data_IF_869282208189
#
_entry.id   IF_869282208189
#
_cell.length_a   1.000
_cell.length_b   1.000
_cell.length_c   1.000
_cell.angle_alpha   90.00
_cell.angle_beta   90.00
_cell.angle_gamma   90.00
#
_symmetry.space_group_name_H-M   'P 1'
#
loop_
_entity.id
_entity.type
_entity.pdbx_description
1 polymer ?
#
# COMPACT_ATOMS: atom_id res chain seq x y z
N UNK A 1 4.87 2.20 -3.96
CA UNK A 1 4.49 3.71 -3.25
C UNK A 1 2.95 4.35 -3.68
N UNK A 2 2.21 4.83 -2.33
CA UNK A 2 0.75 5.52 -2.76
C UNK A 2 1.15 6.74 -2.27
N UNK A 3 0.12 7.54 -2.94
CA UNK A 3 -0.18 9.08 -2.52
C UNK A 3 -1.53 9.56 -2.04
N UNK A 4 -1.53 10.76 -1.83
CA UNK A 4 -2.59 11.24 -1.12
C UNK A 4 -3.58 11.34 -2.43
N UNK A 5 -5.15 11.03 -2.00
CA UNK A 5 -6.44 12.22 -2.85
C UNK A 5 -6.01 13.02 -3.49
N UNK A 6 -5.42 14.21 -2.84
CA UNK A 6 -5.30 15.49 -3.60
C UNK A 6 -3.98 15.28 -4.76
N UNK A 7 -3.08 14.63 -4.07
CA UNK A 7 -2.16 14.55 -5.48
C UNK A 7 -2.44 13.57 -6.46
N UNK A 8 -3.20 12.62 -6.21
CA UNK A 8 -3.60 11.69 -7.00
C UNK A 8 -4.65 12.71 -8.08
N UNK A 9 -5.49 13.31 -7.36
CA UNK A 9 -6.43 14.55 -8.32
C UNK A 9 -5.60 15.31 -9.58
N UNK A 10 -4.36 15.79 -8.74
CA UNK A 10 -3.89 16.38 -9.48
C UNK A 10 -3.09 15.97 -10.59
N UNK A 11 -2.64 14.98 -10.56
CA UNK A 11 -1.76 13.97 -11.18
C UNK A 11 -3.02 13.54 -12.28
N UNK A 12 -3.83 13.42 -12.23
CA UNK A 12 -5.65 13.14 -13.22
C UNK A 12 -5.31 14.32 -14.20
N UNK A 13 -5.71 15.47 -13.81
CA UNK A 13 -6.05 16.61 -14.12
C UNK A 13 -4.59 17.08 -14.93
N UNK A 14 -3.60 16.75 -15.13
CA UNK A 14 -2.63 16.76 -15.63
C UNK A 14 -2.56 15.63 -16.98
N UNK A 15 -3.26 14.95 -17.12
CA UNK A 15 -3.97 14.26 -18.24
C UNK A 15 -5.02 14.43 -18.61
N UNK A 16 -5.76 15.57 -18.11
CA UNK A 16 -7.29 16.10 -18.73
C UNK A 16 -8.30 15.46 -18.22
N UNK A 17 -8.30 14.56 -16.68
CA UNK A 17 -9.21 14.93 -16.36
C UNK A 17 -9.85 15.43 -15.21
N UNK A 18 -11.86 15.50 -15.55
CA UNK A 18 -11.54 17.01 -14.48
C UNK A 18 -11.85 16.04 -13.21
N UNK A 19 -11.71 17.63 -12.54
CA UNK A 19 -11.54 17.13 -10.69
C UNK A 19 -12.28 18.31 -10.05
N UNK A 20 -12.88 18.09 -9.22
CA UNK A 20 -13.23 19.65 -8.43
C UNK A 20 -12.43 20.36 -7.82
N UNK A 21 -12.49 21.81 -8.13
CA UNK A 21 -11.48 22.65 -7.22
C UNK A 21 -11.23 22.30 -5.68
N UNK A 22 -10.17 22.10 -5.31
CA UNK A 22 -9.77 21.55 -3.91
C UNK A 22 -8.50 22.26 -3.35
N UNK A 23 -8.37 22.10 -2.32
CA UNK A 23 -6.97 23.09 -1.93
C UNK A 23 -6.05 22.29 -0.43
N UNK A 24 -5.34 21.90 -0.43
CA UNK A 24 -4.62 21.25 0.39
C UNK A 24 -4.00 21.79 2.01
N UNK A 25 -4.93 21.31 2.86
CA UNK A 25 -4.47 22.44 4.33
C UNK A 25 -3.86 21.79 5.15
N UNK A 26 -2.87 21.96 6.25
CA UNK A 26 -2.01 21.59 7.31
C UNK A 26 -2.46 22.13 8.40
N UNK A 27 -3.09 23.03 8.56
CA UNK A 27 -3.99 24.02 9.90
C UNK A 27 -5.62 24.43 9.71
N UNK A 28 -6.70 24.52 10.61
CA UNK A 28 -7.69 24.83 10.78
C UNK A 28 -7.69 25.93 10.12
N UNK A 29 -6.91 27.27 10.16
CA UNK A 29 -7.02 28.31 9.62
C UNK A 29 -6.80 28.15 7.93
N UNK A 30 -5.95 27.65 7.43
CA UNK A 30 -5.81 27.30 6.16
C UNK A 30 -6.94 26.21 5.88
N UNK A 31 -7.67 25.70 5.94
CA UNK A 31 -8.91 25.02 5.60
C UNK A 31 -9.94 26.30 5.56
N UNK A 32 -9.80 27.41 6.65
CA UNK A 32 -11.24 28.30 6.48
C UNK A 32 -10.88 28.91 5.20
N UNK A 33 -9.17 29.58 5.24
CA UNK A 33 -8.87 30.96 4.26
C UNK A 33 -9.02 30.07 2.98
N UNK A 34 -9.11 28.66 2.19
CA UNK A 34 -9.15 27.11 1.70
C UNK A 34 -10.62 27.52 1.18
N UNK A 35 -11.43 27.15 1.74
CA UNK A 35 -12.64 27.77 1.61
C UNK A 35 -13.15 29.26 1.13
N UNK A 36 -12.31 29.96 1.34
CA UNK A 36 -13.09 31.71 1.25
C UNK A 36 -12.37 31.66 -0.19
N UNK A 37 -11.28 31.40 -0.51
CA UNK A 37 -10.91 31.48 -1.66
C UNK A 37 -11.49 30.67 -2.77
N UNK A 38 -11.42 29.35 -2.31
CA UNK A 38 -12.50 28.31 -3.24
C UNK A 38 -14.21 29.06 -3.59
N UNK A 39 -14.52 29.93 -2.82
CA UNK A 39 -15.99 30.84 -2.83
C UNK A 39 -16.88 29.67 -3.09
N UNK A 40 -18.20 29.86 -3.26
CA UNK A 40 -19.55 29.42 -3.23
C UNK A 40 -20.06 28.97 -1.59
N UNK A 41 -20.84 27.68 -1.91
CA UNK A 41 -21.97 27.74 -0.10
C UNK A 41 -21.52 26.65 0.43
N UNK A 42 -20.95 25.67 -0.57
CA UNK A 42 -21.42 24.12 -0.05
C UNK A 42 -19.45 23.83 -0.57
N UNK A 43 -18.92 23.13 0.78
CA UNK A 43 -17.49 23.06 0.62
C UNK A 43 -17.20 21.15 1.03
N UNK A 44 -16.18 20.28 0.67
CA UNK A 44 -16.39 19.44 1.65
C UNK A 44 -14.79 19.34 2.04
N UNK A 45 -14.60 19.19 3.62
CA UNK A 45 -13.90 18.92 4.49
C UNK A 45 -13.09 17.06 4.59
N UNK A 46 -12.30 16.95 4.01
CA UNK A 46 -11.31 15.71 3.37
C UNK A 46 -10.38 15.53 4.10
N UNK A 47 -10.39 14.73 5.55
CA UNK A 47 -9.41 13.85 5.80
C UNK A 47 -8.53 13.64 4.44
N UNK A 48 -6.73 13.51 4.69
CA UNK A 48 -5.78 12.78 4.03
C UNK A 48 -5.12 11.98 4.62
N UNK A 49 -5.63 10.50 4.46
CA UNK A 49 -4.55 9.43 4.47
C UNK A 49 -4.44 8.57 3.24
N UNK A 50 -3.77 7.25 3.35
CA UNK A 50 -3.45 6.30 2.55
C UNK A 50 -4.28 5.40 2.29
N UNK A 51 -5.31 5.46 2.91
CA UNK A 51 -6.77 4.53 2.95
C UNK A 51 -7.81 4.97 2.60
N UNK A 52 -8.79 4.04 2.00
CA UNK A 52 -10.18 4.14 1.62
C UNK A 52 -10.82 4.05 2.87
N UNK A 53 -12.72 4.54 2.27
CA UNK A 53 -13.64 3.91 3.56
C UNK A 53 -13.46 5.65 4.63
N UNK A 54 -12.92 6.63 4.19
CA UNK A 54 -12.54 7.79 4.81
C UNK A 54 -13.93 8.14 5.39
N UNK A 55 -15.47 8.22 4.25
CA UNK A 55 -16.40 8.74 4.88
C UNK A 55 -17.31 8.41 5.37
N UNK A 56 -17.21 6.72 5.60
CA UNK A 56 -17.72 5.72 6.67
C UNK A 56 -16.57 5.95 8.09
N UNK A 57 -15.55 6.23 8.17
CA UNK A 57 -14.94 6.63 9.71
C UNK A 57 -15.22 7.68 10.07
N UNK A 58 -16.07 8.88 9.20
CA UNK A 58 -16.16 10.17 9.90
C UNK A 58 -15.02 11.28 9.87
N UNK A 59 -14.04 10.51 8.35
CA UNK A 59 -13.12 11.65 7.95
C UNK A 59 -13.82 12.13 6.36
N UNK A 60 -15.03 12.59 6.23
CA UNK A 60 -15.56 13.38 5.24
C UNK A 60 -16.70 14.07 5.60
N UNK A 61 -16.31 15.41 5.55
CA UNK A 61 -18.04 15.79 5.98
C UNK A 61 -17.86 17.43 5.61
N UNK A 62 -19.47 17.39 5.09
CA UNK A 62 -20.21 18.59 3.89
C UNK A 62 -20.31 19.65 5.10
N UNK A 63 -19.64 20.66 4.36
CA UNK A 63 -20.07 21.99 5.33
C UNK A 63 -20.62 23.26 4.37
N UNK A 64 -21.22 23.81 5.21
CA UNK A 64 -22.83 24.99 4.69
C UNK A 64 -22.53 26.31 5.10
N UNK A 65 -21.05 26.51 5.63
CA UNK A 65 -20.71 27.72 5.87
C UNK A 65 -19.32 27.78 6.44
N UNK A 66 -18.55 28.41 6.57
CA UNK A 66 -17.13 28.70 6.80
C UNK A 66 -17.11 28.55 8.19
N UNK A 67 -17.87 28.33 9.15
CA UNK A 67 -18.00 28.60 10.75
C UNK A 67 -17.82 26.73 10.50
N UNK A 68 -18.66 26.00 9.85
CA UNK A 68 -18.57 24.57 9.41
C UNK A 68 -17.28 24.29 9.35
N UNK A 69 -16.79 24.67 8.38
CA UNK A 69 -15.80 24.45 7.62
C UNK A 69 -14.78 24.05 8.83
N UNK A 70 -14.48 25.77 9.63
CA UNK A 70 -13.70 25.36 10.92
C UNK A 70 -13.85 24.45 11.92
N UNK A 71 -15.12 24.09 12.17
CA UNK A 71 -15.32 23.07 12.85
C UNK A 71 -15.13 21.75 12.61
N UNK A 72 -15.32 21.26 11.28
CA UNK A 72 -14.91 20.15 10.59
C UNK A 72 -13.96 19.72 10.66
N UNK A 73 -12.44 20.71 10.17
CA UNK A 73 -11.25 21.00 10.27
C UNK A 73 -10.60 20.54 11.39
N UNK A 74 -11.25 21.09 12.76
CA UNK A 74 -10.89 21.09 13.74
C UNK A 74 -10.93 19.91 14.75
N UNK A 75 -12.39 19.21 14.11
CA UNK A 75 -12.60 17.88 14.32
C UNK A 75 -11.86 16.79 13.67
N UNK A 76 -11.07 17.23 12.45
CA UNK A 76 -10.99 15.79 11.51
C UNK A 76 -9.48 16.02 11.74
N UNK A 77 -8.95 17.08 11.67
CA UNK A 77 -7.59 17.22 11.79
C UNK A 77 -6.96 17.03 13.04
N UNK A 78 -5.60 16.10 13.02
CA UNK A 78 -5.30 15.43 14.07
C UNK A 78 -5.81 14.49 14.92
N UNK A 79 -7.39 13.72 14.54
CA UNK A 79 -8.13 12.43 14.48
C UNK A 79 -7.13 11.47 14.59
N UNK A 80 -7.43 10.17 15.11
CA UNK A 80 -7.01 8.57 14.95
C UNK A 80 -8.13 8.44 13.70
N UNK A 81 -8.37 8.14 12.77
CA UNK A 81 -8.99 7.81 11.78
C UNK A 81 -9.11 6.22 11.47
N UNK A 82 -9.89 5.81 12.07
CA UNK A 82 -10.16 4.58 11.51
C UNK A 82 -11.12 3.84 10.46
N UNK A 83 -10.67 2.92 9.91
CA UNK A 83 -11.23 2.49 8.64
C UNK A 83 -11.01 1.45 8.54
N UNK A 84 -11.68 0.31 6.80
CA UNK A 84 -11.16 -1.16 7.07
C UNK A 84 -10.00 -1.37 6.59
N UNK A 85 -9.48 0.22 6.13
CA UNK A 85 -7.91 -0.52 5.34
C UNK A 85 -6.88 -0.11 6.76
N UNK A 86 -6.96 0.52 7.73
CA UNK A 86 -5.97 1.32 9.10
C UNK A 86 -5.53 0.31 9.85
N UNK A 87 -6.75 -0.79 9.86
CA UNK A 87 -6.83 -1.71 11.30
C UNK A 87 -7.16 -0.81 12.24
N UNK A 88 -7.35 -1.55 13.54
CA UNK A 88 -8.03 -0.99 15.12
C UNK A 88 -7.40 0.07 15.15
N UNK A 89 -5.81 0.08 15.11
CA UNK A 89 -5.16 1.17 15.45
C UNK A 89 -5.32 2.60 14.89
N UNK A 90 -6.19 2.57 13.47
CA UNK A 90 -6.35 4.04 12.73
C UNK A 90 -5.00 4.27 12.11
N UNK A 91 -4.95 5.75 11.14
CA UNK A 91 -4.41 6.81 10.60
C UNK A 91 -4.46 7.64 11.33
N UNK A 92 -3.24 8.66 11.70
CA UNK A 92 -3.94 9.75 12.34
C UNK A 92 -3.66 10.72 11.06
N UNK A 93 -4.88 11.82 11.24
CA UNK A 93 -4.66 12.65 10.27
C UNK A 93 -3.79 13.94 10.05
N UNK A 94 -3.18 14.17 9.45
CA UNK A 94 -2.00 15.31 9.48
C UNK A 94 -2.36 16.48 8.43
N UNK A 95 -3.28 16.28 7.32
CA UNK A 95 -3.79 17.45 6.58
C UNK A 95 -5.15 17.47 6.13
N UNK A 96 -5.63 18.24 5.37
CA UNK A 96 -6.98 17.97 4.97
C UNK A 96 -7.05 18.31 3.52
N UNK A 97 -7.65 18.02 3.04
CA UNK A 97 -8.42 18.33 1.34
C UNK A 97 -10.00 19.55 1.59
N UNK A 98 -9.25 20.76 1.15
CA UNK A 98 -11.10 21.70 1.33
C UNK A 98 -11.34 21.66 -0.41
N UNK A 99 -12.42 21.40 -0.48
CA UNK A 99 -12.81 20.82 -1.72
C UNK A 99 -14.40 21.25 -2.41
N UNK A 100 -14.53 22.15 -3.13
CA UNK A 100 -16.11 22.78 -3.76
C UNK A 100 -16.96 21.47 -3.67
N UNK A 101 -18.45 22.03 -3.34
CA UNK A 101 -19.18 20.76 -3.34
C UNK A 101 -19.97 20.47 -4.52
N UNK A 102 -20.26 19.28 -5.22
CA UNK A 102 -20.39 19.08 -6.49
C UNK A 102 -21.71 18.47 -6.46
N UNK A 103 -22.78 18.54 -7.26
CA UNK A 103 -24.15 18.32 -7.60
C UNK A 103 -24.01 16.77 -8.29
N UNK A 104 -24.19 15.77 -7.27
CA UNK A 104 -23.76 14.47 -7.60
C UNK A 104 -24.85 13.85 -7.90
N UNK A 105 -25.93 13.54 -9.15
CA UNK A 105 -26.40 12.77 -9.89
C UNK A 105 -26.25 11.31 -9.71
N UNK A 106 -25.36 10.87 -10.02
CA UNK A 106 -25.02 9.16 -10.25
C UNK A 106 -23.44 8.80 -9.47
N UNK A 107 -23.30 8.14 -8.70
CA UNK A 107 -21.78 7.97 -8.43
C UNK A 107 -21.37 6.35 -9.05
N UNK A 108 -20.45 6.08 -9.95
CA UNK A 108 -19.87 5.27 -10.75
C UNK A 108 -18.41 4.44 -10.02
N UNK A 109 -17.75 3.88 -10.59
CA UNK A 109 -16.57 3.19 -10.24
C UNK A 109 -15.72 3.04 -11.36
N UNK A 110 -14.63 3.66 -11.35
CA UNK A 110 -13.97 2.88 -12.28
C UNK A 110 -12.41 2.83 -11.93
N UNK A 111 -11.78 1.56 -12.07
CA UNK A 111 -10.52 1.08 -11.59
C UNK A 111 -9.33 0.35 -12.48
N UNK A 112 -7.89 0.81 -12.50
CA UNK A 112 -7.24 -0.07 -13.34
C UNK A 112 -6.25 -0.68 -12.48
N UNK A 113 -6.19 -1.80 -12.85
CA UNK A 113 -4.44 -2.88 -12.63
C UNK A 113 -4.51 -3.81 -13.52
N UNK A 114 -3.05 -4.39 -12.90
CA UNK A 114 -2.60 -5.37 -13.84
C UNK A 114 -2.93 -6.74 -13.41
N UNK A 115 -3.62 -7.25 -14.47
CA UNK A 115 -4.21 -8.80 -14.00
C UNK A 115 -3.40 -9.55 -14.67
N UNK A 116 -2.84 -10.02 -13.62
CA UNK A 116 -1.50 -11.17 -13.35
C UNK A 116 -2.27 -12.57 -14.15
N UNK A 117 -3.42 -12.98 -14.50
CA UNK A 117 -3.93 -13.80 -14.86
C UNK A 117 -3.55 -13.57 -16.78
N UNK A 118 -4.58 -12.30 -17.19
CA UNK A 118 -3.62 -12.14 -18.57
C UNK A 118 -2.58 -11.27 -18.92
N UNK A 119 -1.78 -11.10 -18.09
CA UNK A 119 -0.77 -10.23 -17.99
C UNK A 119 -1.12 -8.96 -18.66
N UNK A 120 -2.51 -8.64 -18.66
CA UNK A 120 -2.90 -7.41 -19.00
C UNK A 120 -3.08 -6.54 -18.11
N UNK A 121 -3.55 -5.14 -18.72
CA UNK A 121 -4.09 -3.89 -17.49
C UNK A 121 -4.99 -3.63 -17.97
N UNK A 122 -6.56 -4.05 -17.01
CA UNK A 122 -7.77 -4.16 -17.15
C UNK A 122 -8.27 -3.37 -16.38
N UNK A 123 -8.93 -2.34 -17.15
CA UNK A 123 -9.93 -1.18 -16.58
C UNK A 123 -11.37 -2.24 -16.26
N UNK A 124 -11.45 -2.16 -14.72
CA UNK A 124 -13.33 -2.27 -14.34
C UNK A 124 -13.94 -0.81 -13.73
N UNK A 125 -14.93 -1.35 -14.21
CA UNK A 125 -16.01 0.04 -14.43
C UNK A 125 -17.14 -0.60 -14.05
N UNK A 126 -17.87 -0.48 -12.84
CA UNK A 126 -19.75 0.03 -12.36
C UNK A 126 -20.71 0.91 -12.22
N UNK A 127 -21.83 0.54 -12.32
CA UNK A 127 -22.92 1.55 -11.94
C UNK A 127 -22.78 1.90 -10.26
N UNK A 128 -21.81 0.93 -9.68
CA UNK A 128 -21.88 0.97 -7.96
C UNK A 128 -20.68 1.76 -7.63
N UNK A 129 -20.87 3.08 -7.73
CA UNK A 129 -19.52 3.76 -7.08
C UNK A 129 -19.44 4.26 -5.52
N UNK A 130 -19.25 4.81 -4.65
CA UNK A 130 -18.91 5.45 -3.72
C UNK A 130 -18.97 4.75 -2.63
N UNK A 131 -18.97 3.62 -2.99
CA UNK A 131 -18.57 2.03 -2.11
C UNK A 131 -17.48 1.38 -2.42
N UNK A 132 -17.65 0.23 -1.45
CA UNK A 132 -16.22 -0.60 -1.36
C UNK A 132 -16.46 -1.75 -2.32
N UNK A 133 -15.84 -1.47 -3.51
CA UNK A 133 -15.78 -2.47 -5.06
C UNK A 133 -15.57 -4.00 -4.58
N UNK A 134 -14.91 -4.16 -3.33
CA UNK A 134 -14.74 -5.80 -2.66
C UNK A 134 -16.09 -6.08 -2.50
N UNK A 135 -17.22 -5.33 -2.02
CA UNK A 135 -18.07 -5.85 -1.79
C UNK A 135 -19.45 -5.90 -2.47
N UNK A 136 -19.13 -4.89 -4.07
CA UNK A 136 -19.68 -5.03 -5.25
C UNK A 136 -19.13 -6.48 -5.94
N UNK A 137 -18.29 -7.06 -6.15
CA UNK A 137 -17.76 -8.06 -6.64
C UNK A 137 -18.22 -9.37 -5.92
N UNK A 138 -18.62 -9.05 -4.55
CA UNK A 138 -19.15 -10.15 -3.56
C UNK A 138 -20.24 -11.11 -3.55
N UNK A 139 -20.67 -9.49 -3.70
CA UNK A 139 -22.31 -9.64 -3.64
C UNK A 139 -23.49 -9.21 -5.06
N UNK A 140 -22.60 -8.69 -6.39
CA UNK A 140 -23.21 -8.41 -7.59
C UNK A 140 -21.83 -7.86 -8.23
N UNK A 141 -21.39 -9.15 -8.60
CA UNK A 141 -20.42 -9.43 -9.86
C UNK A 141 -20.40 -9.32 -10.87
N UNK A 142 -21.87 -9.31 -11.50
CA UNK A 142 -22.26 -8.91 -12.98
C UNK A 142 -22.27 -7.40 -12.99
N UNK A 143 -22.22 -6.80 -11.86
CA UNK A 143 -22.52 -5.08 -12.46
C UNK A 143 -20.94 -4.73 -12.62
N UNK A 144 -19.55 -5.64 -12.55
CA UNK A 144 -18.63 -4.60 -12.39
C UNK A 144 -17.72 -5.55 -13.87
N UNK A 145 -18.06 -4.26 -15.03
CA UNK A 145 -17.74 -4.43 -15.99
C UNK A 145 -16.10 -4.76 -16.54
N UNK A 146 -15.61 -5.53 -17.42
CA UNK A 146 -14.14 -5.60 -17.00
C UNK A 146 -13.50 -5.80 -18.64
N UNK A 147 -12.51 -4.63 -19.09
CA UNK A 147 -11.99 -5.11 -20.20
C UNK A 147 -10.44 -5.06 -19.98
N UNK A 148 -9.59 -5.86 -20.60
CA UNK A 148 -8.40 -6.05 -20.88
C UNK A 148 -8.01 -5.04 -21.90
N UNK A 149 -6.76 -4.46 -21.40
CA UNK A 149 -6.10 -3.35 -23.18
C UNK A 149 -5.11 -3.84 -23.40
N UNK A 150 -5.20 -3.66 -25.10
CA UNK A 150 -3.84 -3.92 -25.71
C UNK A 150 -2.92 -2.89 -25.10
N UNK A 151 -1.33 -3.30 -24.73
CA UNK A 151 -0.73 -1.92 -24.68
C UNK A 151 -0.77 -0.89 -26.07
N UNK A 152 -0.36 -1.84 -27.42
CA UNK A 152 -0.33 -1.20 -28.88
C UNK A 152 -0.82 -0.42 -28.92
N UNK A 153 -2.67 -0.51 -28.92
CA UNK A 153 -3.88 0.49 -28.62
C UNK A 153 -4.08 1.90 -27.77
N UNK A 154 -3.71 1.20 -26.53
CA UNK A 154 -4.09 2.00 -25.55
C UNK A 154 -6.25 1.70 -25.39
N UNK A 155 -6.74 2.18 -24.22
CA UNK A 155 -8.52 2.33 -24.41
C UNK A 155 -8.50 2.72 -25.94
N UNK A 156 -9.38 2.28 -26.63
CA UNK A 156 -9.86 3.16 -27.61
C UNK A 156 -11.40 3.71 -27.66
N UNK A 157 -11.89 4.77 -28.10
CA UNK A 157 -12.72 5.50 -28.56
C UNK A 157 -14.22 4.72 -28.35
N UNK A 158 -14.50 3.41 -29.25
CA UNK A 158 -15.39 2.64 -28.77
C UNK A 158 -15.48 1.75 -27.78
N UNK A 159 -14.51 1.17 -27.17
CA UNK A 159 -14.19 0.58 -26.05
C UNK A 159 -14.54 1.37 -24.84
N UNK A 160 -14.47 2.60 -24.67
CA UNK A 160 -14.19 4.13 -23.55
C UNK A 160 -15.77 4.07 -23.96
N UNK A 161 -16.76 4.19 -24.67
CA UNK A 161 -18.09 4.78 -25.22
C UNK A 161 -19.06 2.96 -24.77
N UNK A 162 -18.47 1.94 -25.06
CA UNK A 162 -19.10 1.01 -24.71
C UNK A 162 -18.63 0.27 -22.80
N UNK A 163 -18.17 0.58 -22.47
CA UNK A 163 -17.96 0.89 -20.83
C UNK A 163 -18.80 1.62 -20.49
N UNK A 164 -18.76 3.02 -20.85
CA UNK A 164 -19.34 4.18 -20.54
C UNK A 164 -21.46 3.67 -20.31
N UNK A 165 -21.60 3.34 -21.33
CA UNK A 165 -23.06 2.89 -21.67
C UNK A 165 -22.96 1.75 -20.53
N UNK A 166 -22.52 1.07 -20.61
CA UNK A 166 -22.67 -0.46 -19.66
C UNK A 166 -23.02 0.15 -17.77
N UNK A 167 -21.98 1.29 -17.80
CA UNK A 167 -22.30 1.89 -16.48
C UNK A 167 -23.59 2.87 -16.24
N UNK A 168 -23.68 3.37 -17.24
CA UNK A 168 -24.92 3.95 -17.71
C UNK A 168 -24.72 5.62 -17.61
N UNK A 169 -23.36 5.86 -18.50
CA UNK A 169 -23.24 7.37 -18.65
C UNK A 169 -24.36 7.51 -19.84
N UNK A 170 -25.01 8.77 -19.90
CA UNK A 170 -25.49 9.16 -21.00
C UNK A 170 -25.06 9.70 -22.55
N UNK A 171 -25.38 9.53 -23.43
CA UNK A 171 -24.64 9.56 -24.42
C UNK A 171 -24.27 11.31 -24.97
N UNK A 172 -25.11 12.35 -24.07
CA UNK A 172 -24.75 13.32 -24.19
C UNK A 172 -23.45 13.65 -23.18
N UNK A 173 -22.92 12.25 -22.25
CA UNK A 173 -21.56 12.44 -21.68
C UNK A 173 -20.60 11.89 -22.17
N UNK A 174 -20.62 11.25 -23.19
CA UNK A 174 -19.89 9.96 -23.62
C UNK A 174 -18.90 10.22 -23.92
N UNK A 175 -18.19 11.58 -24.51
CA UNK A 175 -16.94 11.94 -25.09
C UNK A 175 -16.21 12.60 -23.45
N UNK A 176 -16.97 13.23 -22.82
CA UNK A 176 -16.72 13.68 -21.28
C UNK A 176 -16.01 12.19 -20.68
N UNK A 177 -16.93 11.25 -21.03
CA UNK A 177 -16.60 9.78 -20.39
C UNK A 177 -15.08 9.02 -20.77
N UNK A 178 -15.04 9.10 -22.00
CA UNK A 178 -14.05 8.44 -22.63
C UNK A 178 -12.65 9.36 -22.37
N UNK A 179 -12.51 10.77 -22.37
CA UNK A 179 -11.60 11.48 -21.79
C UNK A 179 -11.52 10.56 -20.56
N UNK A 180 -12.10 10.38 -19.91
CA UNK A 180 -11.34 10.09 -18.59
C UNK A 180 -11.25 8.43 -18.37
N UNK A 181 -11.55 7.99 -19.30
CA UNK A 181 -11.28 6.49 -19.52
C UNK A 181 -9.81 6.26 -19.89
N UNK A 182 -9.37 7.09 -21.36
CA UNK A 182 -8.01 7.14 -21.93
C UNK A 182 -7.40 8.14 -21.13
N UNK A 183 -7.57 8.79 -20.49
CA UNK A 183 -6.47 9.62 -19.65
C UNK A 183 -6.15 9.14 -18.48
N UNK A 184 -6.59 8.36 -17.47
CA UNK A 184 -6.51 7.15 -16.83
C UNK A 184 -5.78 6.31 -16.90
N UNK A 185 -5.83 5.62 -18.09
CA UNK A 185 -5.12 4.86 -18.82
C UNK A 185 -3.43 5.23 -19.29
N UNK A 186 -3.54 5.92 -19.67
CA UNK A 186 -2.89 6.86 -20.20
C UNK A 186 -1.48 7.61 -18.57
N UNK A 187 -2.14 8.01 -17.80
CA UNK A 187 -1.86 8.19 -15.96
C UNK A 187 -1.19 6.74 -15.84
N UNK A 188 -1.72 5.56 -15.94
CA UNK A 188 -1.51 4.55 -15.34
C UNK A 188 -0.29 3.86 -16.29
N UNK A 189 -0.32 3.80 -17.51
CA UNK A 189 0.92 3.58 -17.78
C UNK A 189 1.84 4.23 -17.81
N UNK A 190 2.17 5.61 -18.53
CA UNK A 190 3.01 6.48 -18.46
C UNK A 190 3.74 6.63 -16.53
N UNK A 191 3.22 6.64 -15.78
CA UNK A 191 3.63 6.44 -14.21
C UNK A 191 4.03 5.25 -13.84
N UNK A 192 4.13 4.27 -14.32
CA UNK A 192 4.19 3.02 -14.05
C UNK A 192 3.22 2.76 -12.33
N UNK A 193 1.77 2.78 -12.74
CA UNK A 193 1.02 3.01 -11.45
C UNK A 193 1.05 1.31 -11.60
N UNK A 194 0.54 0.78 -10.17
CA UNK A 194 -0.12 -1.00 -9.97
C UNK A 194 -1.74 -0.28 -9.62
N UNK A 195 -2.27 0.59 -9.28
CA UNK A 195 -3.43 0.76 -8.96
C UNK A 195 -3.76 1.90 -9.77
N UNK A 196 -4.47 2.28 -10.38
CA UNK A 196 -5.56 3.75 -10.40
C UNK A 196 -6.82 3.52 -10.36
N UNK A 197 -8.14 4.48 -9.49
CA UNK A 197 -9.07 4.35 -8.93
C UNK A 197 -9.67 5.15 -8.76
N UNK A 198 -10.98 5.73 -8.93
CA UNK A 198 -12.01 6.49 -9.07
C UNK A 198 -12.92 6.10 -8.15
N UNK A 199 -12.85 6.43 -7.31
CA UNK A 199 -13.99 5.71 -6.71
C UNK A 199 -14.82 6.96 -5.71
N UNK A 200 -15.86 7.54 -5.76
CA UNK A 200 -16.73 7.62 -7.10
C UNK A 200 -16.28 8.69 -8.79
N UNK A 201 -16.34 8.47 -8.99
CA UNK A 201 -16.42 8.97 -10.49
C UNK A 201 -17.99 9.31 -10.61
N UNK A 202 -18.09 10.48 -11.05
CA UNK A 202 -19.76 11.01 -10.75
C UNK A 202 -20.03 11.43 -12.33
N UNK A 203 -21.65 11.55 -12.18
CA UNK A 203 -22.11 12.13 -13.28
C UNK A 203 -22.87 13.73 -12.37
N UNK A 204 -23.13 14.57 -12.78
CA UNK A 204 -23.61 15.53 -12.23
C UNK A 204 -24.79 15.83 -12.93
N UNK A 205 -25.26 16.22 -12.15
CA UNK A 205 -27.40 16.81 -13.12
C UNK A 205 -26.95 17.73 -14.06
N UNK A 206 -25.89 17.97 -14.54
CA UNK A 206 -25.73 19.00 -15.88
C UNK A 206 -25.02 18.03 -17.06
N UNK A 207 -24.62 16.93 -16.74
CA UNK A 207 -24.21 15.55 -17.68
C UNK A 207 -22.50 15.95 -17.39
N UNK A 208 -22.06 16.54 -16.70
CA UNK A 208 -20.46 16.78 -16.33
C UNK A 208 -20.43 15.68 -15.77
N UNK A 209 -19.07 14.54 -15.80
CA UNK A 209 -18.49 13.29 -15.81
C UNK A 209 -17.10 13.87 -15.30
N UNK A 210 -17.08 13.65 -13.44
CA UNK A 210 -15.69 13.92 -12.88
C UNK A 210 -15.41 13.35 -11.93
N UNK A 211 -14.20 13.23 -11.38
CA UNK A 211 -13.43 12.67 -10.54
C UNK A 211 -13.48 13.08 -9.36
N UNK A 212 -14.58 12.47 -7.88
CA UNK A 212 -14.35 12.86 -7.27
C UNK A 212 -13.95 12.68 -6.13
N UNK A 213 -13.26 11.55 -6.34
CA UNK A 213 -11.90 10.73 -5.46
C UNK A 213 -10.81 9.90 -6.23
N UNK A 214 -9.58 10.06 -5.79
CA UNK A 214 -8.46 9.32 -6.62
C UNK A 214 -7.79 8.17 -5.61
N UNK A 215 -7.15 7.55 -6.62
CA UNK A 215 -6.17 6.77 -5.25
C UNK A 215 -5.52 5.90 -6.16
N UNK A 216 -4.11 6.45 -6.37
CA UNK A 216 -2.88 5.78 -6.85
C UNK A 216 -2.23 5.20 -6.26
N UNK A 217 -1.89 3.89 -6.72
CA UNK A 217 -0.51 3.78 -6.42
C UNK A 217 0.30 3.27 -7.50
N UNK A 218 1.85 2.60 -7.04
CA UNK A 218 2.93 3.45 -8.13
C UNK A 218 3.73 1.95 -8.11
N UNK A 219 4.13 1.56 -8.98
CA UNK A 219 5.38 0.36 -8.40
C UNK A 219 6.34 0.93 -7.73
N UNK A 220 7.03 0.27 -6.91
CA UNK A 220 7.82 1.08 -6.37
C UNK A 220 9.15 0.50 -7.24
N UNK A 221 9.22 -0.72 -7.84
CA UNK A 221 10.32 -1.12 -9.01
C UNK A 221 10.83 0.09 -10.40
N UNK A 222 9.74 0.77 -10.60
CA UNK A 222 10.12 1.64 -10.97
C UNK A 222 10.28 3.12 -10.84
N UNK A 223 9.96 3.42 -9.41
CA UNK A 223 10.40 5.49 -9.18
C UNK A 223 11.51 5.48 -9.21
N UNK A 224 12.27 4.64 -10.13
CA UNK A 224 14.15 5.33 -10.18
C UNK A 224 13.93 6.08 -11.64
N UNK A 225 12.98 5.65 -12.14
CA UNK A 225 12.57 6.72 -13.13
C UNK A 225 11.28 7.98 -13.32
N UNK A 226 10.91 8.31 -12.03
CA UNK A 226 9.84 8.95 -11.65
C UNK A 226 9.60 9.58 -10.31
N UNK A 227 10.83 10.75 -10.59
CA UNK A 227 11.61 11.84 -9.79
C UNK A 227 10.63 12.26 -9.19
N UNK A 228 9.58 12.74 -9.74
CA UNK A 228 8.20 13.93 -9.74
C UNK A 228 6.90 13.21 -8.79
N UNK A 229 7.05 11.88 -8.69
CA UNK A 229 6.18 10.92 -7.99
C UNK A 229 7.15 10.66 -6.31
N UNK A 230 8.17 10.43 -6.68
CA UNK A 230 9.17 10.23 -5.47
C UNK A 230 8.92 11.36 -4.43
N UNK A 231 8.59 12.30 -5.15
CA UNK A 231 8.66 14.01 -4.50
C UNK A 231 7.40 13.94 -3.78
N UNK A 232 6.10 13.29 -4.38
CA UNK A 232 5.02 13.42 -3.69
C UNK A 232 4.83 12.23 -2.28
N UNK A 233 5.81 11.41 -2.07
CA UNK A 233 6.08 10.23 -0.88
C UNK A 233 5.87 10.83 0.48
N UNK A 234 4.93 10.41 1.27
CA UNK A 234 4.47 11.13 2.98
C UNK A 234 5.09 9.80 3.65
N UNK A 235 6.28 9.67 4.11
CA UNK A 235 6.74 9.04 5.11
C UNK A 235 6.09 8.89 6.33
N UNK A 236 5.64 9.69 6.92
CA UNK A 236 4.10 9.77 7.87
C UNK A 236 2.84 8.48 7.72
N UNK A 237 2.92 8.40 6.30
CA UNK A 237 1.55 7.42 6.05
C UNK A 237 2.64 5.69 5.86
N UNK A 238 3.90 5.83 5.51
CA UNK A 238 4.45 4.37 6.03
C UNK A 238 5.07 4.21 7.01
N UNK A 239 4.91 2.00 6.92
CA UNK A 239 5.70 2.11 8.19
C UNK A 239 6.84 1.94 8.67
N UNK A 240 6.95 2.89 10.03
CA UNK A 240 8.22 3.12 10.76
C UNK A 240 9.67 1.98 10.38
N UNK A 241 9.11 0.70 10.48
CA UNK A 241 9.87 -0.11 10.36
C UNK A 241 10.35 -0.54 8.66
N UNK A 242 9.24 -0.06 7.54
CA UNK A 242 9.45 -0.83 6.59
C UNK A 242 10.72 0.66 5.32
N UNK A 243 10.32 1.94 6.39
CA UNK A 243 11.17 2.56 5.94
C UNK A 243 12.48 2.66 7.12
N UNK A 244 12.42 2.34 7.79
CA UNK A 244 13.93 2.23 8.32
C UNK A 244 14.77 0.78 7.80
N UNK A 245 14.28 -0.09 6.88
CA UNK A 245 14.55 -1.51 6.33
C UNK A 245 15.35 -0.75 5.09
N UNK A 246 14.36 -0.20 4.49
CA UNK A 246 14.61 0.91 2.91
C UNK A 246 16.01 1.28 3.03
N UNK A 247 16.37 2.31 3.76
CA UNK A 247 17.77 2.75 3.91
C UNK A 247 18.91 1.93 4.28
N UNK A 248 18.91 0.66 4.62
CA UNK A 248 20.10 -0.65 4.60
C UNK A 248 19.46 -1.51 2.94
N UNK A 249 18.99 -1.12 2.25
CA UNK A 249 18.50 -1.88 1.23
C UNK A 249 17.73 -3.47 1.57
N UNK A 250 16.87 -3.70 2.55
CA UNK A 250 16.38 -4.64 3.14
C UNK A 250 15.04 -3.99 2.58
N UNK A 251 14.28 -5.59 2.10
CA UNK A 251 13.46 -5.50 1.72
C UNK A 251 12.45 -6.26 2.82
N UNK A 252 11.61 -5.05 3.86
CA UNK A 252 10.79 -5.57 4.85
C UNK A 252 9.15 -4.82 4.53
N UNK A 253 8.19 -6.30 5.17
CA UNK A 253 7.02 -5.88 5.38
C UNK A 253 6.88 -6.11 6.97
N UNK A 254 5.88 -5.44 7.51
CA UNK A 254 5.36 -5.84 8.73
C UNK A 254 4.24 -6.60 8.29
N UNK A 255 4.02 -8.36 9.52
CA UNK A 255 2.71 -8.26 9.48
C UNK A 255 2.14 -8.32 11.04
N UNK A 256 1.00 -9.17 11.11
CA UNK A 256 0.55 -9.11 12.74
C UNK A 256 1.01 -10.51 13.39
N UNK A 257 2.11 -11.12 12.68
CA UNK A 257 2.26 -12.37 13.91
C UNK A 257 3.24 -11.93 14.81
N UNK A 258 4.34 -13.15 15.43
CA UNK A 258 4.78 -12.95 16.75
C UNK A 258 6.10 -14.06 16.28
N UNK A 259 6.40 -14.34 15.44
CA UNK A 259 7.58 -14.72 14.74
C UNK A 259 8.83 -14.56 13.47
N UNK A 260 9.56 -14.00 14.09
CA UNK A 260 10.10 -12.70 13.43
C UNK A 260 10.89 -13.82 11.94
N UNK A 261 10.94 -12.94 10.86
CA UNK A 261 11.54 -14.18 9.73
C UNK A 261 12.51 -13.21 8.75
N UNK A 262 14.12 -14.10 9.02
CA UNK A 262 14.97 -13.48 8.59
C UNK A 262 15.73 -14.73 7.13
N UNK A 263 15.58 -13.92 5.96
CA UNK A 263 15.83 -14.95 4.74
C UNK A 263 16.55 -14.37 3.84
N UNK A 264 16.98 -15.30 3.14
CA UNK A 264 18.08 -14.72 1.37
C UNK A 264 17.01 -15.16 0.56
N UNK A 265 16.13 -14.70 0.20
CA UNK A 265 15.46 -14.76 -1.40
C UNK A 265 14.07 -14.45 -0.71
N UNK A 266 13.54 -13.55 -1.83
CA UNK A 266 11.74 -13.39 -1.45
C UNK A 266 10.80 -14.97 -1.86
N UNK A 267 11.54 -15.79 -2.50
CA UNK A 267 10.92 -16.73 -2.70
C UNK A 267 10.63 -17.99 -1.59
N UNK A 268 11.78 -17.85 -0.75
CA UNK A 268 12.59 -18.64 -0.05
C UNK A 268 11.77 -18.00 1.15
N UNK A 269 11.48 -16.59 0.98
CA UNK A 269 10.64 -15.77 2.64
C UNK A 269 9.54 -16.56 2.74
N UNK A 270 8.58 -16.30 1.49
CA UNK A 270 7.32 -16.57 0.96
C UNK A 270 7.14 -18.33 2.08
N UNK A 271 7.92 -19.24 1.52
CA UNK A 271 8.05 -20.59 1.75
C UNK A 271 8.19 -20.64 2.87
N UNK A 272 8.92 -19.98 3.59
CA UNK A 272 9.48 -19.80 5.00
C UNK A 272 7.90 -19.30 6.07
N UNK A 273 7.41 -18.08 5.76
CA UNK A 273 6.03 -17.45 6.12
C UNK A 273 5.34 -18.91 6.19
N UNK A 274 4.76 -19.52 4.56
CA UNK A 274 3.81 -20.62 4.70
C UNK A 274 3.91 -21.49 5.65
N UNK A 275 5.51 -21.80 5.61
CA UNK A 275 5.87 -23.52 6.35
C UNK A 275 5.53 -23.07 7.91
N UNK A 276 5.86 -21.48 8.42
CA UNK A 276 6.09 -21.35 9.60
C UNK A 276 3.72 -21.22 10.23
N UNK A 277 2.74 -20.91 9.21
CA UNK A 277 1.72 -21.18 9.02
C UNK A 277 1.28 -22.61 9.48
N UNK A 278 1.96 -23.27 7.97
CA UNK A 278 1.44 -24.57 8.19
C UNK A 278 1.58 -25.17 9.72
N UNK A 279 2.70 -24.81 10.40
CA UNK A 279 3.07 -25.85 11.69
C UNK A 279 2.14 -25.22 12.79
N UNK A 280 1.03 -23.62 12.79
CA UNK A 280 0.32 -23.00 13.41
C UNK A 280 0.78 -22.20 14.27
N UNK A 281 2.03 -21.33 13.55
CA UNK A 281 2.81 -20.51 13.85
C UNK A 281 2.12 -19.09 12.89
N UNK A 282 2.43 -17.67 13.34
CA UNK A 282 2.09 -16.35 12.99
C UNK A 282 3.58 -15.12 12.88
N UNK A 283 3.61 -15.82 11.41
CA UNK A 283 4.99 -14.42 10.94
C UNK A 283 4.85 -13.00 10.68
N UNK A 284 6.02 -12.53 12.20
CA UNK A 284 5.63 -10.93 12.37
C UNK A 284 6.43 -10.39 11.05
N UNK A 285 6.94 -10.94 10.18
CA UNK A 285 7.46 -9.71 9.14
C UNK A 285 7.72 -10.66 8.15
N UNK A 286 7.94 -10.03 6.61
CA UNK A 286 8.68 -10.79 5.38
C UNK A 286 10.00 -10.17 5.72
N UNK A 287 10.62 -10.73 5.55
CA UNK A 287 12.56 -10.04 5.06
C UNK A 287 13.20 -10.78 3.93
N UNK A 288 13.63 -9.77 3.40
CA UNK A 288 14.73 -10.88 2.23
C UNK A 288 15.92 -10.10 2.49
N UNK A 289 16.90 -10.65 2.96
CA UNK A 289 17.80 -9.38 2.77
C UNK A 289 18.87 -9.44 1.58
N UNK A 290 18.83 -10.18 0.88
CA UNK A 290 19.31 -10.22 -0.21
C UNK A 290 20.51 -11.77 -0.35
N UNK A 291 20.74 -11.43 -1.89
CA UNK A 291 21.97 -12.23 -1.73
C UNK A 291 23.67 -11.61 -1.79
N UNK A 292 23.45 -10.21 -1.75
CA UNK A 292 25.11 -9.63 -1.05
C UNK A 292 24.91 -9.27 0.71
N UNK A 293 24.26 -10.35 1.46
CA UNK A 293 23.66 -9.76 2.58
C UNK A 293 25.60 -9.35 3.75
N UNK A 294 25.57 -8.60 4.03
CA UNK A 294 26.63 -8.12 4.90
C UNK A 294 26.56 -8.49 6.39
N UNK A 295 27.73 -8.50 7.56
CA UNK A 295 27.07 -8.44 8.63
C UNK A 295 26.47 -7.42 9.20
N UNK A 296 26.68 -6.24 9.14
CA UNK A 296 25.75 -4.93 9.04
C UNK A 296 24.20 -4.91 8.90
N UNK A 297 24.22 -5.64 7.24
CA UNK A 297 22.38 -5.64 6.96
C UNK A 297 21.85 -6.81 8.04
N UNK A 298 22.45 -7.98 8.33
CA UNK A 298 22.01 -8.69 9.49
C UNK A 298 21.79 -8.03 10.74
N UNK A 299 22.60 -7.28 11.19
CA UNK A 299 22.79 -6.39 12.47
C UNK A 299 21.44 -5.39 12.24
N UNK A 300 21.19 -4.90 11.03
CA UNK A 300 19.99 -3.53 10.94
C UNK A 300 18.67 -4.60 10.72
N UNK A 301 18.95 -5.26 10.41
CA UNK A 301 17.55 -6.60 10.06
C UNK A 301 16.96 -6.99 11.81
N UNK A 302 17.79 -7.25 12.42
CA UNK A 302 17.52 -7.82 13.77
C UNK A 302 17.08 -6.76 14.87
N UNK A 303 18.07 -5.57 14.45
CA UNK A 303 17.40 -4.40 15.31
C UNK A 303 16.09 -3.87 14.90
N UNK A 304 15.39 -4.01 13.51
CA UNK A 304 14.10 -3.32 12.65
C UNK A 304 12.98 -4.73 13.64
N UNK A 305 13.14 -5.93 12.97
CA UNK A 305 12.57 -7.13 13.81
C UNK A 305 12.09 -6.85 15.31
N UNK A 306 13.13 -6.46 16.30
CA UNK A 306 13.32 -6.38 17.67
C UNK A 306 11.99 -5.29 17.93
N UNK A 307 12.12 -4.30 17.49
CA UNK A 307 11.07 -2.88 17.53
C UNK A 307 9.55 -3.95 18.01
N UNK A 308 9.49 -4.64 17.39
CA UNK A 308 8.22 -5.35 17.66
C UNK A 308 7.84 -5.97 18.90
N UNK A 309 7.14 -5.13 20.03
CA UNK A 309 6.74 -5.42 20.64
C UNK A 309 6.37 -7.49 21.07
N UNK A 310 5.40 -7.46 20.48
CA UNK A 310 4.71 -8.95 19.57
C UNK A 310 6.27 -10.20 19.63
N UNK A 311 6.87 -9.71 19.42
CA UNK A 311 7.92 -10.90 18.83
C UNK A 311 8.74 -11.54 19.76
N UNK A 312 8.05 -12.69 19.80
CA UNK A 312 8.20 -13.64 20.63
C UNK A 312 9.46 -15.07 20.09
N UNK A 313 9.78 -15.20 19.09
CA UNK A 313 11.08 -16.24 18.38
C UNK A 313 10.86 -15.57 17.10
N UNK A 314 12.80 -15.81 16.69
CA UNK A 314 13.33 -15.30 15.18
C UNK A 314 13.52 -16.65 14.65
N UNK A 315 13.05 -17.00 13.44
CA UNK A 315 13.24 -17.58 12.38
C UNK A 315 14.81 -17.14 11.29
N UNK A 316 15.81 -17.73 11.43
CA UNK A 316 16.87 -17.13 10.73
C UNK A 316 16.74 -18.24 9.59
N UNK A 317 16.35 -18.72 8.19
CA UNK A 317 16.11 -19.12 7.47
C UNK A 317 17.23 -18.87 5.71
N UNK A 318 18.68 -19.48 6.03
CA UNK A 318 19.38 -19.44 4.91
C UNK A 318 19.92 -20.36 3.81
N UNK A 319 19.50 -20.24 2.51
CA UNK A 319 19.99 -20.96 1.36
C UNK A 319 21.72 -20.24 0.52
N UNK A 320 22.91 -21.21 1.09
CA UNK A 320 23.88 -20.59 0.85
C UNK A 320 24.20 -20.79 -0.49
N UNK A 321 24.04 -19.94 -1.73
CA UNK A 321 24.74 -19.33 -2.96
C UNK A 321 25.86 -18.96 -3.33
N UNK A 322 25.56 -17.64 -3.78
CA UNK A 322 26.40 -16.67 -3.85
C UNK A 322 27.15 -16.16 -2.18
N UNK A 323 26.04 -16.21 -1.54
CA UNK A 323 26.21 -15.51 0.08
C UNK A 323 26.62 -17.57 0.17
N UNK A 324 27.62 -17.16 1.41
CA UNK A 324 28.47 -18.46 1.92
C UNK A 324 27.20 -18.44 3.64
N UNK A 325 27.21 -19.81 4.14
CA UNK A 325 26.72 -19.63 5.25
C UNK A 325 27.61 -19.12 6.39
N UNK A 326 29.07 -19.34 6.39
CA UNK A 326 29.55 -18.96 7.02
C UNK A 326 30.14 -17.65 7.30
N UNK A 327 29.76 -16.99 6.30
CA UNK A 327 29.63 -15.41 6.34
C UNK A 327 28.26 -14.77 6.78
N UNK A 328 27.31 -15.96 6.65
CA UNK A 328 25.98 -15.55 7.88
C UNK A 328 25.62 -15.66 8.50
N UNK A 329 26.60 -16.98 9.52
CA UNK A 329 26.81 -17.14 10.72
C UNK A 329 27.36 -16.05 11.31
N UNK A 330 28.53 -15.33 10.51
CA UNK A 330 29.42 -14.61 11.48
C UNK A 330 28.27 -13.35 11.55
N UNK A 331 27.38 -13.07 10.93
CA UNK A 331 26.77 -11.92 10.91
C UNK A 331 25.59 -12.01 11.70
N UNK A 332 25.27 -13.47 11.89
CA UNK A 332 24.13 -13.51 12.88
C UNK A 332 24.46 -13.59 14.27
N UNK A 333 25.79 -14.44 14.22
CA UNK A 333 26.17 -14.22 15.42
C UNK A 333 26.80 -13.06 16.27
N UNK A 334 27.17 -11.48 15.15
CA UNK A 334 28.36 -10.09 15.38
C UNK A 334 26.28 -9.65 15.87
N UNK A 335 25.22 -10.31 15.06
CA UNK A 335 23.97 -8.57 15.11
C UNK A 335 23.34 -9.18 16.70
N UNK A 336 23.48 -10.64 16.92
CA UNK A 336 22.75 -11.11 18.91
C UNK A 336 23.35 -10.55 19.30
N UNK A 337 24.99 -10.50 19.53
CA UNK A 337 25.35 -10.11 20.47
C UNK A 337 25.67 -7.98 20.67
N UNK A 338 25.40 -7.92 19.44
CA UNK A 338 25.16 -6.10 19.53
C UNK A 338 23.75 -5.76 20.04
N UNK A 339 22.73 -6.73 19.93
CA UNK A 339 21.27 -6.27 19.92
C UNK A 339 21.16 -6.90 21.32
N UNK A 340 22.10 -7.79 22.33
CA UNK A 340 21.84 -8.19 23.18
C UNK A 340 20.10 -9.23 23.13
N UNK A 341 20.35 -10.14 22.20
CA UNK A 341 18.77 -10.57 21.61
C UNK A 341 18.37 -11.70 22.95
N UNK A 342 17.22 -11.33 23.14
CA UNK A 342 16.55 -12.08 24.46
C UNK A 342 15.56 -12.89 24.10
N UNK A 343 15.04 -13.09 22.86
CA UNK A 343 13.68 -14.43 22.30
C UNK A 343 14.86 -15.34 21.28
N UNK A 344 14.40 -16.57 21.52
CA UNK A 344 14.63 -17.34 20.94
C UNK A 344 15.14 -17.62 19.37
N UNK A 345 16.19 -17.97 18.96
CA UNK A 345 16.92 -17.93 18.01
C UNK A 345 17.16 -19.30 17.24
N UNK A 346 16.14 -19.90 16.04
CA UNK A 346 15.94 -21.03 15.62
C UNK A 346 16.86 -20.61 14.03
N UNK A 347 17.40 -20.95 13.93
CA UNK A 347 18.67 -21.08 12.17
C UNK A 347 18.48 -22.24 11.59
N UNK A 348 18.08 -21.87 10.19
CA UNK A 348 18.55 -23.31 9.63
C UNK A 348 19.50 -23.02 8.32
N UNK A 349 20.84 -23.34 7.52
CA UNK A 349 21.47 -23.11 6.74
C UNK A 349 21.62 -24.19 6.12
N UNK A 350 21.57 -23.82 4.81
CA UNK A 350 21.74 -24.86 3.66
C UNK A 350 23.05 -24.34 2.69
N UNK A 351 23.60 -25.31 1.85
CA UNK A 351 24.27 -24.51 0.45
C UNK A 351 26.31 -24.40 1.14
N UNK A 352 26.43 -23.64 0.17
CA UNK A 352 27.95 -23.31 0.53
C UNK A 352 28.63 -22.82 1.80
N UNK A 353 29.37 -23.55 2.15
CA UNK A 353 29.90 -23.50 3.53
C UNK A 353 28.59 -24.29 4.43
N UNK A 354 27.98 -24.94 4.06
CA UNK A 354 27.11 -25.27 5.49
C UNK A 354 27.53 -25.90 6.92
N UNK A 355 28.77 -26.77 6.89
CA UNK A 355 29.38 -27.33 7.81
C UNK A 355 30.11 -26.14 8.86
N UNK A 356 30.57 -25.59 7.99
CA UNK A 356 31.65 -24.40 8.39
C UNK A 356 30.37 -23.40 9.27
N UNK A 357 29.53 -22.83 8.95
CA UNK A 357 28.35 -21.99 9.35
C UNK A 357 27.66 -22.40 10.79
N UNK A 358 27.46 -23.90 10.40
CA UNK A 358 26.67 -25.17 11.53
C UNK A 358 27.70 -24.47 12.70
N UNK A 359 29.01 -25.10 12.24
CA UNK A 359 29.99 -25.26 13.66
C UNK A 359 30.25 -23.64 13.83
N UNK A 360 30.62 -22.67 13.33
CA UNK A 360 30.73 -21.61 13.87
C UNK A 360 28.98 -20.79 14.95
N UNK A 361 28.34 -21.25 14.50
CA UNK A 361 26.75 -21.25 15.53
C UNK A 361 27.08 -21.48 16.55
N UNK A 362 27.17 -23.11 16.40
CA UNK A 362 27.51 -24.26 17.97
C UNK A 362 28.76 -23.31 18.76
N UNK A 363 29.40 -22.89 18.26
CA UNK A 363 30.83 -22.34 19.13
C UNK A 363 30.50 -21.13 19.10
N UNK A 364 29.55 -20.20 18.97
CA UNK A 364 28.98 -18.73 19.67
C UNK A 364 29.23 -18.79 21.06
N UNK A 365 28.30 -19.73 21.64
CA UNK A 365 28.24 -19.70 23.00
C UNK A 365 26.73 -18.78 23.31
N UNK A 366 26.10 -18.47 22.18
CA UNK A 366 25.18 -18.10 21.89
C UNK A 366 23.70 -19.26 21.99
N UNK A 367 22.21 -18.95 22.76
CA UNK A 367 21.52 -20.32 22.40
C UNK A 367 21.07 -20.13 21.20
N UNK A 368 21.57 -20.69 20.31
CA UNK A 368 20.72 -20.69 19.09
C UNK A 368 20.54 -22.53 18.68
N UNK A 369 18.80 -22.33 17.89
CA UNK A 369 18.40 -23.65 18.15
C UNK A 369 19.00 -24.20 16.41
N UNK A 370 19.70 -25.06 16.14
CA UNK A 370 20.17 -25.41 15.00
C UNK A 370 19.00 -26.25 14.36
N UNK A 371 18.71 -26.43 13.24
CA UNK A 371 17.20 -26.88 11.91
C UNK A 371 18.25 -27.45 10.78
N UNK A 372 17.51 -28.72 10.45
CA UNK A 372 18.46 -29.27 9.53
C UNK A 372 17.53 -29.16 8.12
N UNK A 373 16.17 -29.20 8.22
CA UNK A 373 14.94 -28.63 7.42
C UNK A 373 14.17 -28.01 7.55
N UNK A 374 13.61 -26.99 6.57
CA UNK A 374 12.33 -26.03 6.48
C UNK A 374 11.09 -26.40 7.94
N UNK A 375 10.88 -27.33 7.88
CA UNK A 375 9.85 -28.30 8.34
C UNK A 375 10.49 -28.09 9.90
N UNK A 376 11.63 -29.05 10.48
CA UNK A 376 11.83 -28.86 11.37
C UNK A 376 12.15 -27.77 12.12
N UNK A 377 12.59 -26.39 11.28
CA UNK A 377 12.85 -24.77 11.66
C UNK A 377 11.58 -24.43 11.59
N UNK A 378 10.67 -24.53 11.22
CA UNK A 378 9.03 -24.49 11.74
C UNK A 378 8.93 -24.80 12.99
N UNK A 379 8.82 -25.99 13.15
CA UNK A 379 8.22 -26.66 14.09
C UNK A 379 9.30 -26.30 15.29
N UNK A 380 10.82 -26.40 15.45
CA UNK A 380 11.21 -25.42 16.28
C UNK A 380 10.72 -24.31 17.07
N UNK A 381 10.58 -23.39 15.95
CA UNK A 381 10.30 -21.42 16.07
C UNK A 381 9.02 -21.48 16.36
N UNK A 382 7.93 -22.08 16.43
CA UNK A 382 6.75 -22.22 16.62
C UNK A 382 6.55 -23.16 17.86
N UNK A 383 7.33 -23.91 18.36
CA UNK A 383 7.39 -24.27 19.88
C UNK A 383 8.05 -23.39 20.85
N UNK A 384 8.94 -22.71 20.37
CA UNK A 384 9.81 -21.46 21.23
C UNK A 384 9.11 -20.16 21.53
N UNK A 385 8.19 -20.31 19.98
CA UNK A 385 7.46 -19.03 20.33
C UNK A 385 6.01 -18.58 21.24
N UNK A 386 5.77 -20.04 21.95
CA UNK A 386 4.53 -20.30 22.61
C UNK A 386 4.86 -19.87 24.29
#
# INVERSE_FOLDING_TARGET
>A
MKIHEYQGKELLKRYGVRVPRGIPCFSVDEAVKAAEALGGSVWVVKAQIHAGGRGKGGGVKVAKSIADVRTHAGNILGMQLVTHQTGAEGQKVRRLLIEEGADIKKELYVGLVVDRVTQQVTVMASSEGGMDIEEVAEKTPELIHKLSIDPATGVTDAQADDLSRRIGIPEGSLAQSRTVFQALYKAFWETDASLAEINPLILTGNGDVIALDAKLNFDSNALFRHADIVALRDLDEEDPAEIEASKFDLAYIQLDGNIGCLVNGAGLAMATMDTIKLFGGEPANFLDVGGGATAEKVTEAFKIMLRNPELKAILVNIFGGIMKCDTIAEGVITASRAVGLKVPLVVRMKGTNEELGKKLLAESGLPIISADSMAEAAEKVVAAAK
#
